data_IF_949426826777
#
_entry.id   IF_949426826777
#
_cell.length_a   1.000
_cell.length_b   1.000
_cell.length_c   1.000
_cell.angle_alpha   90.00
_cell.angle_beta   90.00
_cell.angle_gamma   90.00
#
_symmetry.space_group_name_H-M   'P 1'
#
loop_
_entity.id
_entity.type
_entity.pdbx_description
1 polymer ?
#
# COMPACT_ATOMS: atom_id res chain seq x y z
N UNK A 1 -26.68 54.66 49.66
CA UNK A 1 -25.34 53.63 49.42
C UNK A 1 -25.38 52.63 49.11
N UNK A 2 -24.78 52.37 48.46
CA UNK A 2 -24.00 50.62 47.47
C UNK A 2 -25.07 49.67 48.06
N UNK A 3 -25.71 48.72 46.91
CA UNK A 3 -24.67 47.17 46.43
C UNK A 3 -24.88 47.21 45.36
N UNK A 4 -24.53 47.27 44.34
CA UNK A 4 -23.81 46.31 43.00
C UNK A 4 -24.26 45.15 43.14
N UNK A 5 -24.83 44.06 42.57
CA UNK A 5 -24.80 42.98 42.12
C UNK A 5 -24.54 42.69 40.50
N UNK A 6 -23.47 43.05 40.04
CA UNK A 6 -23.96 41.80 38.10
C UNK A 6 -24.18 40.30 38.48
N UNK A 7 -25.14 40.31 37.65
CA UNK A 7 -25.32 38.94 37.21
C UNK A 7 -24.42 38.74 36.03
N UNK A 8 -23.63 37.85 35.81
CA UNK A 8 -22.39 37.65 34.79
C UNK A 8 -23.49 36.76 34.41
N UNK A 9 -23.96 37.29 32.90
CA UNK A 9 -24.46 36.18 31.50
C UNK A 9 -23.08 35.32 31.17
N UNK A 10 -23.07 33.68 31.75
CA UNK A 10 -22.24 33.50 31.24
C UNK A 10 -22.89 32.67 29.39
N UNK A 11 -22.38 33.58 28.49
CA UNK A 11 -22.36 33.10 27.04
C UNK A 11 -21.48 32.43 26.72
N UNK A 12 -21.67 31.16 26.86
CA UNK A 12 -21.34 30.05 26.80
C UNK A 12 -20.98 30.02 25.33
N UNK A 13 -19.87 30.69 24.43
CA UNK A 13 -20.00 30.47 22.96
C UNK A 13 -20.30 28.94 22.27
N UNK A 14 -21.34 28.60 21.91
CA UNK A 14 -21.40 27.05 20.87
C UNK A 14 -20.58 27.43 20.01
N UNK A 15 -19.38 26.74 20.33
CA UNK A 15 -18.70 26.46 18.59
C UNK A 15 -19.46 24.84 18.36
N UNK A 16 -20.64 25.49 17.47
CA UNK A 16 -20.72 24.36 16.42
C UNK A 16 -19.33 23.94 16.05
N UNK A 17 -18.57 22.84 16.17
CA UNK A 17 -17.91 22.35 14.89
C UNK A 17 -18.61 21.99 14.18
N UNK A 18 -18.60 22.65 12.53
CA UNK A 18 -19.22 22.17 11.38
C UNK A 18 -17.99 20.70 11.20
N UNK A 19 -18.91 19.71 10.91
CA UNK A 19 -18.57 18.50 10.85
C UNK A 19 -17.35 18.58 9.07
N UNK A 20 -16.71 18.42 9.07
CA UNK A 20 -15.30 18.67 8.21
C UNK A 20 -15.91 17.64 7.27
N UNK A 21 -16.65 18.06 6.43
CA UNK A 21 -17.55 17.92 4.93
C UNK A 21 -16.81 17.12 4.27
N UNK A 22 -16.73 15.68 4.60
CA UNK A 22 -16.15 14.02 3.82
C UNK A 22 -16.10 14.46 2.43
N UNK A 23 -14.31 14.80 2.08
CA UNK A 23 -14.38 15.15 0.76
C UNK A 23 -14.51 14.26 -0.28
N UNK A 24 -15.10 14.93 -1.09
CA UNK A 24 -15.67 13.90 -2.42
C UNK A 24 -14.68 12.88 -2.47
N UNK A 25 -15.38 11.32 -3.05
CA UNK A 25 -14.37 10.16 -2.86
C UNK A 25 -13.84 10.46 -3.89
N UNK A 26 -14.37 10.87 -5.48
CA UNK A 26 -13.62 11.16 -6.50
C UNK A 26 -12.00 11.85 -6.42
N UNK A 27 -12.08 13.20 -5.76
CA UNK A 27 -11.00 13.90 -5.32
C UNK A 27 -9.78 13.26 -4.55
N UNK A 28 -10.39 11.85 -3.56
CA UNK A 28 -9.40 11.91 -2.66
C UNK A 28 -8.97 10.34 -3.54
N UNK A 29 -9.26 9.96 -4.48
CA UNK A 29 -8.61 8.63 -5.08
C UNK A 29 -6.91 9.03 -6.27
N UNK A 30 -7.09 10.40 -6.57
CA UNK A 30 -5.61 10.43 -7.20
C UNK A 30 -4.46 10.73 -5.94
N UNK A 31 -4.61 11.76 -4.69
CA UNK A 31 -3.47 11.36 -3.73
C UNK A 31 -3.26 9.87 -3.22
N UNK A 32 -4.46 8.89 -3.23
CA UNK A 32 -4.08 7.91 -3.00
C UNK A 32 -2.89 7.04 -3.93
N UNK A 33 -3.38 7.34 -5.44
CA UNK A 33 -3.12 6.43 -6.25
C UNK A 33 -1.20 7.39 -6.25
N UNK A 34 -1.03 8.42 -6.10
CA UNK A 34 -0.08 9.05 -5.71
C UNK A 34 0.59 8.43 -4.23
N UNK A 35 0.36 8.57 -3.61
CA UNK A 35 0.99 7.54 -2.41
C UNK A 35 1.19 5.80 -2.99
N UNK A 36 0.84 5.20 -3.58
CA UNK A 36 0.95 4.20 -4.14
C UNK A 36 2.13 4.00 -4.96
N UNK A 37 2.18 5.55 -5.97
CA UNK A 37 3.73 5.87 -6.64
C UNK A 37 4.85 6.05 -5.67
N UNK A 38 4.29 6.73 -5.16
CA UNK A 38 5.56 7.39 -4.20
C UNK A 38 5.62 6.68 -2.86
N UNK A 39 5.69 5.71 -2.33
CA UNK A 39 5.30 5.04 -0.93
C UNK A 39 5.03 2.92 -1.54
N UNK A 40 4.85 3.11 -2.22
CA UNK A 40 4.30 1.84 -2.73
C UNK A 40 3.38 1.26 -1.29
N UNK A 41 2.27 2.06 -1.34
CA UNK A 41 1.05 2.07 -0.36
C UNK A 41 0.11 1.16 -0.80
N UNK A 42 0.78 -0.12 -0.50
CA UNK A 42 -1.03 -1.36 -0.79
C UNK A 42 -2.07 -0.77 -0.41
N UNK A 43 -1.86 -0.59 1.11
CA UNK A 43 -3.56 -0.01 1.75
C UNK A 43 -3.80 1.41 0.96
N UNK A 44 -3.54 2.60 0.61
CA UNK A 44 -4.03 3.25 -0.26
C UNK A 44 -4.67 2.81 -1.73
N UNK A 45 -3.93 2.05 -2.18
CA UNK A 45 -4.57 1.40 -3.46
C UNK A 45 -5.92 0.52 -3.34
N UNK A 46 -6.01 -0.28 -1.91
CA UNK A 46 -7.27 -0.86 -1.63
C UNK A 46 -8.13 0.22 -1.36
N UNK A 47 -7.35 1.07 -0.67
CA UNK A 47 -8.56 2.31 -0.66
C UNK A 47 -9.40 2.96 -1.63
N UNK A 48 -8.90 3.24 -2.54
CA UNK A 48 -8.43 3.92 -4.08
C UNK A 48 -9.32 2.87 -4.97
N UNK A 49 -9.52 1.36 -4.50
CA UNK A 49 -10.39 0.59 -4.92
C UNK A 49 -11.73 -0.17 -4.49
N UNK A 50 -11.55 0.73 -3.47
CA UNK A 50 -13.03 0.62 -2.42
C UNK A 50 -13.60 1.75 -2.72
N UNK A 51 -13.18 2.85 -3.09
CA UNK A 51 -13.76 4.25 -3.13
C UNK A 51 -14.12 4.36 -4.44
N UNK A 52 -13.39 3.96 -5.35
CA UNK A 52 -14.27 3.51 -6.58
C UNK A 52 -15.16 2.79 -7.13
N UNK A 53 -15.36 1.56 -6.22
CA UNK A 53 -16.59 1.04 -6.02
C UNK A 53 -17.85 0.86 -5.52
N UNK A 54 -17.65 1.96 -4.57
CA UNK A 54 -18.35 2.54 -3.78
C UNK A 54 -19.55 3.94 -3.86
N UNK A 55 -18.77 3.88 -5.90
CA UNK A 55 -19.47 5.28 -6.32
C UNK A 55 -20.55 4.83 -6.67
N UNK A 56 -22.23 5.88 -6.42
CA UNK A 56 -23.17 5.63 -6.98
C UNK A 56 -23.31 5.21 -8.06
N UNK A 57 -24.80 4.78 -8.70
CA UNK A 57 -25.13 4.85 -10.21
C UNK A 57 -24.87 5.74 -10.93
N UNK A 58 -25.54 7.01 -10.50
CA UNK A 58 -25.55 8.52 -11.21
C UNK A 58 -24.50 8.54 -11.46
N UNK A 59 -23.03 8.21 -10.64
CA UNK A 59 -21.65 8.20 -11.53
C UNK A 59 -20.85 7.32 -12.34
N UNK A 60 -21.50 6.53 -12.69
CA UNK A 60 -21.18 5.64 -13.71
C UNK A 60 -20.46 5.85 -14.30
N UNK A 61 -20.53 7.37 -15.69
CA UNK A 61 -19.12 7.48 -15.95
C UNK A 61 -18.21 8.14 -15.35
N UNK A 62 -17.75 8.70 -14.79
CA UNK A 62 -17.04 9.25 -13.74
C UNK A 62 -16.49 7.72 -12.95
N UNK A 63 -16.89 6.47 -12.76
CA UNK A 63 -16.61 5.47 -12.06
C UNK A 63 -15.78 4.49 -13.37
N UNK A 64 -16.20 4.65 -14.18
CA UNK A 64 -15.50 4.19 -15.33
C UNK A 64 -14.25 4.80 -15.96
N UNK A 65 -14.48 6.40 -15.33
CA UNK A 65 -12.93 6.71 -15.60
C UNK A 65 -12.12 6.07 -14.63
N UNK A 66 -12.06 6.52 -13.81
CA UNK A 66 -11.40 5.96 -11.94
C UNK A 66 -11.05 4.44 -12.33
N UNK A 67 -11.97 3.33 -12.86
CA UNK A 67 -11.16 2.31 -12.80
C UNK A 67 -10.18 2.10 -13.73
N UNK A 68 -10.46 3.10 -14.55
CA UNK A 68 -9.56 2.67 -15.79
C UNK A 68 -7.84 3.55 -15.62
N UNK A 69 -8.06 4.43 -14.61
CA UNK A 69 -6.92 5.08 -13.68
C UNK A 69 -6.66 4.33 -12.62
N UNK A 70 -7.03 3.83 -11.85
CA UNK A 70 -6.57 2.59 -11.08
C UNK A 70 -5.76 1.56 -11.42
N UNK A 71 -6.35 0.46 -12.62
CA UNK A 71 -5.84 -0.37 -13.50
C UNK A 71 -4.26 0.58 -14.08
N UNK A 72 -4.42 1.53 -14.62
CA UNK A 72 -2.83 2.16 -15.12
C UNK A 72 -2.09 2.55 -13.77
N UNK A 73 -2.80 2.65 -12.92
CA UNK A 73 -1.71 3.01 -11.88
C UNK A 73 -1.08 2.00 -11.44
N UNK A 74 -1.71 0.38 -11.48
CA UNK A 74 -1.39 -1.09 -11.04
C UNK A 74 -0.54 -0.92 -12.35
N UNK A 75 -0.82 -1.03 -13.48
CA UNK A 75 0.23 -1.79 -14.66
C UNK A 75 1.63 -0.63 -14.93
N UNK A 76 1.13 0.71 -13.98
CA UNK A 76 2.71 1.18 -13.87
C UNK A 76 3.42 0.77 -12.87
N UNK A 77 3.11 0.19 -11.87
CA UNK A 77 3.94 -0.21 -11.09
C UNK A 77 4.24 -2.33 -10.63
N UNK A 78 3.29 -2.87 -11.97
CA UNK A 78 3.52 -3.72 -12.21
C UNK A 78 4.99 -4.20 -13.21
N UNK A 79 5.46 -5.28 -12.83
CA UNK A 79 6.70 -5.76 -14.07
C UNK A 79 6.16 -6.83 -14.66
N UNK A 80 6.06 -6.22 -16.35
CA UNK A 80 6.17 -7.25 -17.31
C UNK A 80 6.40 -8.27 -17.23
N UNK A 81 5.54 -9.58 -17.52
CA UNK A 81 6.31 -10.54 -17.12
C UNK A 81 7.37 -11.30 -15.68
N UNK A 82 7.00 -10.63 -14.62
CA UNK A 82 7.34 -11.29 -13.24
C UNK A 82 7.40 -12.18 -13.53
N UNK A 83 8.09 -13.49 -12.91
CA UNK A 83 8.06 -14.55 -12.65
C UNK A 83 7.70 -14.99 -11.13
N UNK A 84 6.68 -15.27 -10.80
CA UNK A 84 6.01 -15.35 -10.03
C UNK A 84 6.37 -17.08 -8.80
N UNK A 85 7.26 -17.77 -9.83
CA UNK A 85 7.84 -18.95 -9.52
C UNK A 85 9.00 -18.88 -9.37
N UNK A 86 9.82 -17.76 -9.45
CA UNK A 86 11.23 -17.43 -9.03
C UNK A 86 11.11 -16.83 -7.12
N UNK A 87 10.99 -17.52 -6.69
CA UNK A 87 10.12 -17.28 -5.27
C UNK A 87 11.42 -16.90 -4.03
N UNK A 88 12.00 -15.76 -3.37
CA UNK A 88 12.83 -15.89 -2.19
C UNK A 88 12.81 -16.98 -1.54
N UNK A 89 14.03 -17.34 -1.10
CA UNK A 89 14.58 -18.05 -0.18
C UNK A 89 14.25 -17.54 0.92
N UNK A 90 13.74 -18.75 2.36
CA UNK A 90 13.22 -17.58 3.54
C UNK A 90 14.50 -18.04 4.25
N UNK A 91 15.57 -19.01 4.00
CA UNK A 91 16.83 -19.37 4.86
C UNK A 91 17.75 -19.37 3.46
N UNK A 92 18.70 -18.91 3.22
CA UNK A 92 19.75 -18.86 2.20
C UNK A 92 20.82 -19.65 2.98
N UNK A 93 21.71 -20.90 2.31
CA UNK A 93 22.48 -21.32 2.79
C UNK A 93 23.74 -20.83 2.18
N UNK A 94 25.33 -20.69 2.80
CA UNK A 94 26.08 -19.99 2.84
C UNK A 94 26.70 -21.02 1.46
N UNK A 95 28.18 -20.78 0.67
CA UNK A 95 28.55 -22.02 0.08
C UNK A 95 29.01 -23.35 1.13
N UNK A 96 28.92 -24.60 -0.12
CA UNK A 96 28.89 -25.75 0.90
C UNK A 96 30.50 -26.22 1.46
N UNK A 97 31.24 -25.10 0.74
CA UNK A 97 32.95 -25.02 1.39
C UNK A 97 32.85 -24.54 3.08
N UNK A 98 31.77 -24.25 3.40
CA UNK A 98 31.71 -23.62 4.68
C UNK A 98 31.26 -24.93 5.55
N UNK A 99 30.58 -25.42 4.84
CA UNK A 99 29.92 -26.63 6.08
C UNK A 99 28.98 -26.15 6.90
N UNK A 100 27.86 -25.03 6.45
CA UNK A 100 27.68 -24.36 7.74
C UNK A 100 25.58 -24.92 7.04
N UNK A 101 25.26 -24.96 7.78
CA UNK A 101 23.31 -25.07 7.63
C UNK A 101 22.84 -23.57 7.40
N UNK A 102 21.87 -23.69 6.27
CA UNK A 102 21.33 -22.92 6.03
C UNK A 102 20.69 -21.56 7.14
N UNK A 103 20.59 -20.51 6.76
CA UNK A 103 20.53 -18.91 7.80
C UNK A 103 21.20 -19.08 8.82
N UNK A 104 22.91 -19.91 8.84
CA UNK A 104 23.93 -19.41 9.33
C UNK A 104 23.82 -18.00 9.37
N UNK A 105 24.84 -17.59 10.54
CA UNK A 105 24.99 -16.35 10.74
C UNK A 105 26.61 -15.34 10.04
N UNK A 106 26.53 -14.59 9.45
CA UNK A 106 27.89 -14.38 8.49
C UNK A 106 29.34 -14.39 9.40
N UNK A 107 28.94 -14.23 10.42
CA UNK A 107 30.17 -14.13 11.21
C UNK A 107 30.90 -15.58 11.33
N UNK A 108 30.08 -16.69 11.47
CA UNK A 108 30.21 -17.96 11.57
C UNK A 108 31.59 -18.05 10.25
N UNK A 109 31.23 -17.53 9.24
CA UNK A 109 32.27 -17.63 8.32
C UNK A 109 33.64 -17.17 8.32
N UNK A 110 34.12 -18.05 8.48
CA UNK A 110 36.04 -17.98 9.04
C UNK A 110 36.64 -17.26 7.78
N UNK A 111 36.40 -17.36 6.45
CA UNK A 111 37.22 -17.07 5.42
C UNK A 111 36.00 -15.56 4.61
N UNK A 112 37.00 -15.02 4.61
CA UNK A 112 36.88 -12.90 3.92
C UNK A 112 35.87 -13.00 2.49
N UNK A 113 36.50 -13.57 1.65
CA UNK A 113 35.70 -14.01 0.92
C UNK A 113 34.22 -14.62 0.37
N UNK A 114 34.35 -15.44 1.31
CA UNK A 114 33.34 -16.36 1.37
C UNK A 114 32.38 -16.33 2.06
N UNK A 115 32.84 -15.33 3.28
CA UNK A 115 31.88 -14.52 3.62
C UNK A 115 31.20 -12.77 3.10
N UNK A 116 32.16 -12.37 2.23
CA UNK A 116 31.91 -11.31 1.72
C UNK A 116 29.67 -11.73 0.38
N UNK A 117 30.82 -12.86 -0.19
CA UNK A 117 29.49 -13.34 -1.53
C UNK A 117 28.43 -13.69 -0.66
N UNK A 118 28.41 -14.24 0.55
CA UNK A 118 27.22 -14.97 1.61
C UNK A 118 26.47 -13.39 1.68
N UNK A 119 27.18 -12.65 2.14
CA UNK A 119 26.24 -11.52 2.50
C UNK A 119 25.42 -10.30 0.97
N UNK A 120 26.59 -10.31 0.04
CA UNK A 120 25.95 -10.29 -0.85
C UNK A 120 25.02 -10.94 -1.55
N UNK A 121 25.10 -12.65 -1.33
CA UNK A 121 24.03 -13.20 -1.74
C UNK A 121 22.31 -12.85 -0.43
N UNK A 122 22.85 -13.38 0.42
CA UNK A 122 21.69 -12.23 1.44
C UNK A 122 20.79 -11.21 0.70
N UNK A 123 21.47 -10.25 0.63
CA UNK A 123 21.45 -8.78 0.28
C UNK A 123 20.18 -8.75 -0.96
N UNK A 124 21.11 -9.01 -1.67
CA UNK A 124 20.16 -9.45 -3.32
C UNK A 124 18.80 -10.62 -2.68
N UNK A 125 19.27 -11.54 -2.06
CA UNK A 125 17.63 -12.64 -2.06
C UNK A 125 16.54 -11.32 -0.83
N UNK A 126 17.15 -10.79 0.23
CA UNK A 126 16.41 -9.56 0.96
C UNK A 126 15.42 -8.57 -0.36
N UNK A 127 16.28 -8.15 -1.42
CA UNK A 127 16.03 -7.25 -2.30
C UNK A 127 14.57 -8.28 -3.27
N UNK A 128 15.19 -8.87 -3.67
CA UNK A 128 13.82 -10.17 -4.15
C UNK A 128 12.73 -10.60 -3.27
N UNK A 129 12.59 -10.32 -2.32
CA UNK A 129 11.98 -11.11 -1.32
C UNK A 129 11.19 -9.56 -0.81
N UNK A 130 11.37 -8.62 -1.23
CA UNK A 130 10.64 -7.49 -1.17
C UNK A 130 9.85 -6.88 -2.83
N UNK A 131 10.57 -7.31 -3.63
CA UNK A 131 9.99 -7.25 -4.85
C UNK A 131 9.11 -8.16 -5.10
N UNK A 132 9.08 -9.32 -4.93
CA UNK A 132 8.54 -10.12 -5.03
C UNK A 132 7.08 -10.26 -4.16
N UNK A 133 7.08 -9.63 -2.56
CA UNK A 133 6.14 -9.26 -2.10
C UNK A 133 5.08 -8.49 -2.49
N UNK A 134 5.97 -7.27 -2.67
CA UNK A 134 4.95 -5.88 -3.70
C UNK A 134 4.18 -6.28 -4.94
N UNK A 135 5.12 -7.07 -6.11
CA UNK A 135 4.48 -7.47 -6.67
C UNK A 135 3.18 -8.65 -6.65
N UNK A 136 3.13 -9.54 -6.10
CA UNK A 136 2.01 -10.34 -5.51
C UNK A 136 0.88 -9.68 -4.48
N UNK A 137 1.30 -8.27 -4.26
CA UNK A 137 -0.11 -7.42 -3.39
C UNK A 137 -0.28 -6.77 -4.52
N UNK A 138 0.40 -6.40 -5.41
CA UNK A 138 -0.17 -6.02 -6.28
C UNK A 138 -1.39 -6.64 -7.83
N UNK A 139 -0.86 -7.60 -7.64
CA UNK A 139 -1.33 -8.92 -8.49
C UNK A 139 -2.80 -9.31 -7.89
N UNK A 140 -2.56 -9.25 -6.44
CA UNK A 140 -3.78 -9.30 -5.76
C UNK A 140 -4.82 -8.40 -5.87
N UNK A 141 -4.72 -7.04 -5.42
CA UNK A 141 -5.56 -6.01 -5.82
C UNK A 141 -5.95 -5.49 -7.09
N UNK A 142 -5.22 -6.10 -8.24
CA UNK A 142 -5.60 -5.90 -9.66
C UNK A 142 -6.84 -7.32 -10.11
N UNK A 143 -6.69 -8.50 -9.48
CA UNK A 143 -7.76 -9.04 -9.29
C UNK A 143 -9.46 -8.54 -8.56
N UNK A 144 -8.93 -7.98 -7.20
CA UNK A 144 -9.94 -7.50 -6.88
C UNK A 144 -10.45 -6.18 -7.03
N UNK A 145 -9.85 -5.76 -7.78
CA UNK A 145 -10.26 -4.55 -8.14
C UNK A 145 -10.84 -4.96 -9.69
N UNK A 146 -10.77 -5.91 -10.93
CA UNK A 146 -11.53 -6.96 -11.82
C UNK A 146 -13.19 -7.48 -11.03
N UNK A 147 -12.80 -8.10 -9.90
CA UNK A 147 -14.05 -8.48 -9.23
C UNK A 147 -15.26 -7.60 -9.30
N UNK A 148 -14.60 -6.52 -8.17
CA UNK A 148 -15.47 -5.19 -7.66
C UNK A 148 -16.09 -4.38 -9.33
N UNK A 149 -15.39 -4.32 -10.27
CA UNK A 149 -15.25 -3.67 -11.16
C UNK A 149 -16.61 -4.12 -11.78
N UNK A 150 -16.63 -5.41 -12.05
CA UNK A 150 -17.84 -7.03 -12.68
C UNK A 150 -18.91 -6.42 -11.78
N UNK A 151 -18.76 -6.72 -10.42
CA UNK A 151 -20.50 -6.04 -10.09
C UNK A 151 -20.87 -4.88 -9.90
N UNK A 152 -19.43 -4.03 -9.92
CA UNK A 152 -20.21 -2.62 -10.23
C UNK A 152 -21.18 -2.47 -11.51
N UNK A 153 -20.97 -3.47 -12.43
CA UNK A 153 -21.13 -3.14 -13.81
C UNK A 153 -22.92 -3.76 -14.10
N UNK A 154 -23.38 -4.89 -13.04
CA UNK A 154 -24.56 -5.80 -13.16
C UNK A 154 -25.41 -4.91 -11.96
N UNK A 155 -25.01 -4.13 -11.39
CA UNK A 155 -26.34 -3.37 -10.34
C UNK A 155 -26.55 -2.06 -11.22
#
# INVERSE_FOLDING_TARGET
>A
MIKRRRALLCMLAGLIALPAAAADPVQQIPALLTRLRTRQDIAALNQAITLTASLPKQKAAQQRVLWRTVFSAIDAETIPGYDFSDVPELNLAPSPEVQLPAGAAPEAIKDKALREAYEQALAQNQLKAQRYRYQSALREQAERARDLMSESGQR
#
